data_IF_352410404545
#
_entry.id   IF_352410404545
#
_cell.length_a   1.000
_cell.length_b   1.000
_cell.length_c   1.000
_cell.angle_alpha   90.00
_cell.angle_beta   90.00
_cell.angle_gamma   90.00
#
_symmetry.space_group_name_H-M   'P 1'
#
loop_
_entity.id
_entity.type
_entity.pdbx_description
1 polymer ?
#
# COMPACT_ATOMS: atom_id res chain seq x y z
N UNK A 1 -12.21 26.50 -53.85
CA UNK A 1 -13.16 26.08 -52.68
C UNK A 1 -12.23 24.42 -52.18
N UNK A 2 -11.03 24.55 -51.78
CA UNK A 2 -10.50 23.22 -50.95
C UNK A 2 -9.77 23.44 -50.29
N UNK A 3 -10.16 24.18 -49.37
CA UNK A 3 -8.99 24.74 -48.06
C UNK A 3 -10.07 25.13 -46.65
N UNK A 4 -11.06 24.88 -46.71
CA UNK A 4 -12.05 24.91 -45.14
C UNK A 4 -11.90 23.80 -44.87
N UNK A 5 -12.12 21.98 -45.97
CA UNK A 5 -12.06 21.21 -44.90
C UNK A 5 -11.27 20.61 -44.47
N UNK A 6 -10.01 20.62 -44.09
CA UNK A 6 -8.96 20.13 -43.45
C UNK A 6 -8.44 20.73 -41.73
N UNK A 7 -9.41 21.78 -41.39
CA UNK A 7 -8.71 22.49 -40.39
C UNK A 7 -9.82 22.35 -39.30
N UNK A 8 -11.11 21.18 -39.32
CA UNK A 8 -12.27 20.59 -38.22
C UNK A 8 -11.73 19.16 -38.11
N UNK A 9 -10.93 18.82 -38.73
CA UNK A 9 -10.58 17.64 -38.72
C UNK A 9 -9.28 17.40 -37.53
N UNK A 10 -8.34 18.21 -37.17
CA UNK A 10 -7.60 18.33 -36.51
C UNK A 10 -7.49 18.86 -34.79
N UNK A 11 -8.82 19.01 -34.34
CA UNK A 11 -9.32 19.61 -32.91
C UNK A 11 -9.46 18.57 -32.10
N UNK A 12 -9.86 16.72 -32.54
CA UNK A 12 -10.40 15.58 -31.74
C UNK A 12 -9.50 15.56 -31.13
N UNK A 13 -8.06 15.30 -31.46
CA UNK A 13 -6.77 14.95 -30.86
C UNK A 13 -5.53 15.47 -30.10
N UNK A 14 -6.44 16.28 -29.02
CA UNK A 14 -5.45 16.96 -28.16
C UNK A 14 -5.90 17.60 -26.72
N UNK A 15 -6.72 16.64 -26.14
CA UNK A 15 -7.19 17.28 -24.84
C UNK A 15 -7.13 15.60 -23.98
N UNK A 16 -5.32 15.04 -24.09
CA UNK A 16 -5.06 14.76 -22.95
C UNK A 16 -4.39 15.71 -22.38
N UNK A 17 -5.66 16.65 -21.37
CA UNK A 17 -5.56 17.67 -20.44
C UNK A 17 -5.17 16.88 -19.44
N UNK A 18 -3.39 17.61 -19.09
CA UNK A 18 -2.52 17.21 -18.29
C UNK A 18 -3.65 17.09 -17.21
N UNK A 19 -3.95 16.11 -16.47
CA UNK A 19 -4.22 15.94 -14.88
C UNK A 19 -3.12 16.66 -13.94
N UNK A 20 -3.08 16.97 -13.44
CA UNK A 20 -2.27 18.27 -12.13
C UNK A 20 -1.50 16.32 -11.63
N UNK A 21 -0.68 16.17 -11.84
CA UNK A 21 0.18 14.97 -11.12
C UNK A 21 -0.35 14.32 -10.15
N UNK A 22 -1.00 15.04 -9.21
CA UNK A 22 -1.81 15.22 -7.45
C UNK A 22 -3.21 14.76 -7.54
N UNK A 23 -3.43 14.42 -8.48
CA UNK A 23 -5.26 14.04 -8.52
C UNK A 23 -5.45 12.51 -8.96
N UNK A 24 -6.30 11.76 -8.41
CA UNK A 24 -6.55 10.49 -9.23
C UNK A 24 -7.47 10.69 -10.05
N UNK A 25 -7.65 9.57 -11.38
CA UNK A 25 -8.42 9.91 -12.39
C UNK A 25 -9.88 9.38 -11.50
N UNK A 26 -10.97 10.31 -11.61
CA UNK A 26 -12.51 10.44 -11.24
C UNK A 26 -12.98 8.84 -11.49
N UNK A 27 -12.33 7.81 -12.70
CA UNK A 27 -12.93 6.94 -12.92
C UNK A 27 -12.10 5.56 -11.99
N UNK A 28 -11.00 5.76 -11.35
CA UNK A 28 -10.33 5.02 -10.72
C UNK A 28 -10.92 5.55 -9.26
N UNK A 29 -11.28 6.38 -8.65
CA UNK A 29 -11.51 6.83 -7.52
C UNK A 29 -13.31 6.42 -7.43
N UNK A 30 -14.32 6.21 -8.61
CA UNK A 30 -15.40 5.86 -8.53
C UNK A 30 -14.96 4.05 -8.28
N UNK A 31 -14.47 3.42 -8.48
CA UNK A 31 -14.30 1.93 -8.60
C UNK A 31 -13.47 1.51 -7.33
N UNK A 32 -12.68 2.63 -6.62
CA UNK A 32 -12.12 2.55 -4.94
C UNK A 32 -13.67 2.53 -3.77
N UNK A 33 -14.07 3.39 -4.55
CA UNK A 33 -15.42 3.88 -3.53
C UNK A 33 -16.50 2.23 -3.81
N UNK A 34 -16.46 2.11 -4.75
CA UNK A 34 -17.58 0.72 -4.63
C UNK A 34 -16.79 -0.70 -4.64
N UNK A 35 -15.41 -0.50 -4.05
CA UNK A 35 -14.98 -1.57 -3.38
C UNK A 35 -14.44 -2.63 -4.55
N UNK A 36 -14.34 -2.24 -5.91
CA UNK A 36 -13.69 -2.96 -7.06
C UNK A 36 -12.20 -2.68 -6.87
N UNK A 37 -11.40 -3.00 -5.75
CA UNK A 37 -10.05 -2.59 -5.99
C UNK A 37 -8.82 -3.14 -6.67
N UNK A 38 -9.36 -4.89 -7.35
CA UNK A 38 -8.72 -5.34 -8.67
C UNK A 38 -8.70 -5.07 -9.92
N UNK A 39 -10.30 -4.11 -10.29
CA UNK A 39 -9.56 -3.17 -11.33
C UNK A 39 -9.18 -1.86 -11.79
N UNK A 40 -9.56 -1.78 -10.09
CA UNK A 40 -8.68 -0.15 -9.85
C UNK A 40 -7.34 -0.49 -10.12
N UNK A 41 -7.01 -1.47 -9.45
CA UNK A 41 -5.07 -1.81 -9.03
C UNK A 41 -4.36 -2.07 -10.98
N UNK A 42 -5.47 -2.59 -11.92
CA UNK A 42 -5.26 -2.81 -12.91
C UNK A 42 -5.18 -1.66 -14.14
N UNK A 43 -6.07 -0.55 -13.59
CA UNK A 43 -6.11 0.69 -14.30
C UNK A 43 -4.96 1.78 -13.51
N UNK A 44 -4.92 1.84 -12.58
CA UNK A 44 -3.21 2.60 -11.70
C UNK A 44 -1.92 1.96 -12.50
N UNK A 45 -1.93 0.34 -12.92
CA UNK A 45 -0.60 0.41 -13.31
C UNK A 45 -0.48 0.84 -14.55
N UNK A 46 -1.28 1.02 -15.33
CA UNK A 46 -1.51 1.78 -16.71
C UNK A 46 -1.38 3.42 -16.77
N UNK A 47 -1.26 3.80 -15.71
CA UNK A 47 -0.96 5.27 -15.34
C UNK A 47 0.42 6.04 -15.23
N UNK A 48 1.20 6.64 -15.75
CA UNK A 48 1.94 7.53 -15.48
C UNK A 48 2.75 7.07 -13.73
N UNK A 49 4.03 6.78 -13.67
CA UNK A 49 4.61 6.80 -12.37
C UNK A 49 4.54 7.73 -11.56
N UNK A 50 3.10 8.34 -10.66
CA UNK A 50 3.23 9.13 -9.30
C UNK A 50 3.44 8.69 -8.35
N UNK A 51 4.04 9.52 -7.11
CA UNK A 51 4.08 8.84 -5.67
C UNK A 51 2.57 8.58 -5.32
N UNK A 52 1.62 9.06 -5.64
CA UNK A 52 0.03 8.98 -5.02
C UNK A 52 -0.16 8.01 -5.64
N UNK A 53 -0.05 7.52 -7.29
CA UNK A 53 -0.56 6.73 -7.90
C UNK A 53 0.15 5.37 -7.53
N UNK A 54 0.96 5.32 -6.98
CA UNK A 54 1.90 4.05 -6.76
C UNK A 54 1.16 3.41 -5.06
N UNK A 55 1.17 4.68 -4.11
CA UNK A 55 0.66 4.24 -2.85
C UNK A 55 -0.78 3.74 -3.31
N UNK A 56 -1.50 4.43 -4.00
CA UNK A 56 -2.83 3.92 -4.30
C UNK A 56 -3.02 2.59 -4.55
N UNK A 57 -1.78 2.51 -5.69
CA UNK A 57 -2.00 1.08 -5.69
C UNK A 57 -1.71 0.08 -5.07
N UNK A 58 -0.59 0.20 -4.42
CA UNK A 58 -0.20 -0.52 -3.08
C UNK A 58 -1.70 -0.29 -2.17
N UNK A 59 -2.12 0.44 -2.05
CA UNK A 59 -3.58 0.16 -1.24
C UNK A 59 -4.65 -0.64 -1.67
N UNK A 60 -4.59 -0.55 -3.29
CA UNK A 60 -5.88 -1.39 -3.85
C UNK A 60 -5.32 -3.23 -3.70
N UNK A 61 -4.05 -3.40 -4.16
CA UNK A 61 -3.28 -4.68 -3.86
C UNK A 61 -3.77 -5.22 -2.48
N UNK A 62 -3.19 -4.47 -1.67
CA UNK A 62 -3.85 -4.96 0.17
C UNK A 62 -5.17 -5.20 -0.07
N UNK A 63 -5.91 -4.53 -0.44
CA UNK A 63 -7.79 -4.64 -0.46
C UNK A 63 -8.45 -6.02 -1.56
N UNK A 64 -7.32 -6.18 -2.46
CA UNK A 64 -7.40 -7.53 -3.71
C UNK A 64 -6.98 -8.54 -3.16
N UNK A 65 -6.34 -8.62 -1.95
CA UNK A 65 -5.67 -9.63 -0.96
C UNK A 65 -4.46 -10.19 -1.89
N UNK A 66 -3.67 -9.10 -2.77
CA UNK A 66 -2.49 -9.43 -3.60
C UNK A 66 -1.31 -8.98 -2.55
N UNK A 67 -1.54 -9.44 -1.08
CA UNK A 67 -0.10 -8.57 -0.51
C UNK A 67 1.30 -9.42 -0.72
N UNK A 68 1.25 -9.97 -1.16
CA UNK A 68 2.82 -10.05 -2.25
C UNK A 68 3.31 -9.12 -2.86
N UNK A 69 2.37 -8.50 -4.09
CA UNK A 69 2.70 -7.75 -4.56
C UNK A 69 2.78 -6.18 -4.19
N UNK A 70 1.92 -5.71 -3.10
CA UNK A 70 1.52 -4.87 -2.40
C UNK A 70 2.94 -4.85 -1.59
N UNK A 71 3.61 -5.64 -0.85
CA UNK A 71 4.82 -6.04 -0.46
C UNK A 71 5.87 -5.51 -0.95
N UNK A 72 6.02 -5.85 -1.98
CA UNK A 72 7.19 -5.60 -3.15
C UNK A 72 6.90 -4.18 -3.47
N UNK A 73 5.67 -3.40 -4.06
CA UNK A 73 5.26 -2.50 -4.49
C UNK A 73 5.89 -1.74 -3.18
N UNK A 74 5.34 -1.73 -2.21
CA UNK A 74 6.18 -0.54 -1.20
C UNK A 74 7.60 -0.54 -0.29
N UNK A 75 8.03 -1.96 -0.53
CA UNK A 75 9.35 -2.47 -0.67
C UNK A 75 10.24 -1.39 -1.38
N UNK A 76 10.40 -1.10 -2.52
CA UNK A 76 10.56 0.00 -3.78
C UNK A 76 10.43 1.11 -3.69
N UNK A 77 9.12 1.72 -2.37
CA UNK A 77 8.93 3.26 -1.90
C UNK A 77 9.74 3.59 -1.36
N UNK A 78 9.74 2.44 -0.06
CA UNK A 78 10.14 2.76 1.57
C UNK A 78 11.53 2.71 2.04
N UNK A 79 12.02 1.28 0.93
CA UNK A 79 13.53 1.33 1.23
C UNK A 79 14.57 2.00 0.65
N UNK A 80 15.41 2.30 0.61
CA UNK A 80 16.80 2.79 0.00
C UNK A 80 17.34 1.13 -1.07
N UNK A 81 17.77 1.31 -2.06
CA UNK A 81 17.65 0.45 -3.01
C UNK A 81 18.80 -0.55 -3.23
N UNK A 82 18.52 -1.72 -2.68
CA UNK A 82 19.46 -2.22 -2.63
C UNK A 82 20.48 -2.89 -0.78
N UNK A 83 18.91 -2.53 -0.29
CA UNK A 83 19.10 -2.59 1.51
C UNK A 83 17.60 -2.99 1.83
N UNK A 84 17.48 -2.93 3.12
CA UNK A 84 16.61 -3.08 4.36
C UNK A 84 16.06 -1.79 5.37
N UNK A 85 17.11 -0.65 4.40
CA UNK A 85 16.72 0.26 5.36
C UNK A 85 15.84 1.53 5.28
N UNK A 86 14.95 1.90 6.17
CA UNK A 86 13.90 2.96 5.26
C UNK A 86 14.68 4.13 5.11
N UNK A 87 13.98 4.40 3.84
CA UNK A 87 14.27 5.81 3.56
C UNK A 87 13.88 7.05 4.53
N UNK A 88 15.05 8.08 4.91
CA UNK A 88 14.64 8.84 5.50
C UNK A 88 13.58 10.09 4.96
N UNK A 89 13.08 9.92 3.62
CA UNK A 89 12.37 10.94 3.46
C UNK A 89 11.07 10.34 2.73
N UNK A 90 10.96 9.04 3.51
CA UNK A 90 9.15 8.40 3.51
C UNK A 90 8.60 8.74 4.56
N UNK A 91 7.42 9.27 4.11
CA UNK A 91 6.52 9.46 4.87
C UNK A 91 5.68 8.29 6.04
N UNK A 92 5.45 9.01 7.24
CA UNK A 92 4.81 8.08 8.01
C UNK A 92 3.54 7.75 7.35
N UNK A 93 2.98 8.13 6.86
CA UNK A 93 1.56 7.37 6.05
C UNK A 93 2.26 6.29 5.28
N UNK A 94 2.96 6.23 4.08
CA UNK A 94 4.06 4.99 3.39
C UNK A 94 4.79 4.47 4.09
N UNK A 95 5.26 4.40 5.47
CA UNK A 95 5.69 3.54 6.35
C UNK A 95 4.55 2.48 6.82
N UNK A 96 3.43 2.99 7.17
CA UNK A 96 2.26 2.29 7.76
C UNK A 96 1.77 1.73 6.57
N UNK A 97 1.65 1.93 5.55
CA UNK A 97 1.32 1.29 4.71
C UNK A 97 2.12 0.33 4.12
N UNK A 98 3.33 0.01 4.29
CA UNK A 98 4.28 -0.68 3.78
C UNK A 98 4.05 -1.67 5.32
N UNK A 99 3.92 -1.23 6.97
CA UNK A 99 4.01 -2.24 7.69
C UNK A 99 2.36 -3.10 7.56
N UNK A 100 1.58 -2.57 7.09
CA UNK A 100 0.06 -2.68 6.59
C UNK A 100 0.13 -4.26 5.75
N UNK A 101 1.21 -3.90 4.60
CA UNK A 101 1.33 -4.87 3.48
C UNK A 101 2.18 -6.18 4.05
N UNK A 102 3.00 -5.80 5.04
CA UNK A 102 3.86 -6.87 5.52
C UNK A 102 3.39 -7.63 6.72
N UNK A 103 2.26 -6.96 7.35
CA UNK A 103 1.54 -7.69 8.00
C UNK A 103 0.47 -8.70 7.72
N UNK A 104 0.05 -8.33 6.27
CA UNK A 104 -1.38 -8.62 5.38
C UNK A 104 -0.43 -10.07 5.08
N UNK A 105 1.32 -9.59 4.57
CA UNK A 105 1.45 -10.60 4.37
C UNK A 105 2.24 -11.97 4.96
N UNK A 106 1.74 -11.36 6.38
CA UNK A 106 1.39 -12.88 7.74
C UNK A 106 3.54 -12.65 8.52
N UNK A 107 3.94 -11.38 8.22
CA UNK A 107 5.25 -11.20 9.23
C UNK A 107 5.07 -9.83 9.97
N UNK A 108 4.12 -10.67 10.99
CA UNK A 108 3.91 -9.40 12.01
C UNK A 108 5.02 -8.79 12.83
N UNK A 109 6.38 -9.50 12.83
CA UNK A 109 7.48 -8.83 12.98
C UNK A 109 8.14 -8.26 12.37
N UNK A 110 8.22 -8.25 11.55
CA UNK A 110 8.76 -6.98 10.28
C UNK A 110 7.56 -5.80 10.29
N UNK A 111 5.99 -5.86 10.39
CA UNK A 111 5.59 -5.16 10.65
C UNK A 111 5.68 -4.33 11.97
N UNK A 112 6.31 -4.64 12.76
CA UNK A 112 6.42 -3.88 13.99
C UNK A 112 7.39 -3.53 14.13
N UNK A 113 8.83 -3.90 13.51
CA UNK A 113 10.01 -3.75 13.28
C UNK A 113 9.53 -1.66 12.68
N UNK A 114 8.83 -1.86 11.17
CA UNK A 114 8.44 -0.77 10.41
C UNK A 114 8.12 0.58 11.74
N UNK A 115 7.08 0.12 12.16
CA UNK A 115 6.16 0.67 13.28
C UNK A 115 6.95 1.48 14.29
N UNK A 116 8.21 0.74 14.23
CA UNK A 116 9.27 1.37 15.74
C UNK A 116 10.01 2.66 14.57
N UNK A 117 10.22 2.68 13.29
CA UNK A 117 10.79 3.71 12.78
C UNK A 117 10.17 4.99 12.25
N UNK A 118 8.55 4.68 12.74
CA UNK A 118 7.40 6.15 12.72
C UNK A 118 7.79 7.34 13.59
N UNK A 119 7.77 8.48 13.23
CA UNK A 119 8.08 10.03 13.24
C UNK A 119 6.89 10.41 14.72
N UNK A 120 5.58 9.78 14.50
CA UNK A 120 4.51 9.63 14.87
C UNK A 120 4.33 8.38 15.53
N UNK A 121 4.70 7.58 16.44
CA UNK A 121 4.30 6.39 16.80
C UNK A 121 3.15 6.24 17.52
N UNK A 122 2.09 7.42 17.91
CA UNK A 122 0.89 6.77 18.48
C UNK A 122 0.45 7.32 17.35
N UNK A 123 0.16 7.20 16.05
CA UNK A 123 -0.82 7.64 15.13
C UNK A 123 -1.85 6.62 15.55
N UNK A 124 -3.24 6.83 14.93
CA UNK A 124 -4.01 5.76 15.31
C UNK A 124 -4.30 4.54 14.40
N UNK A 125 -3.35 4.30 13.06
CA UNK A 125 -3.34 3.33 12.01
C UNK A 125 -2.35 2.17 13.17
N UNK A 126 -1.09 3.10 13.31
CA UNK A 126 0.07 2.45 14.47
C UNK A 126 -0.51 1.63 15.28
N UNK A 127 -0.71 2.30 16.24
CA UNK A 127 -1.72 2.08 17.96
C UNK A 127 -2.40 1.19 17.75
N UNK A 128 -3.68 1.25 16.39
CA UNK A 128 -4.46 -0.25 16.40
C UNK A 128 -3.71 -1.48 15.46
N UNK A 129 -2.47 -1.17 15.05
CA UNK A 129 -2.20 -2.25 14.51
C UNK A 129 -1.34 -2.94 15.41
N UNK A 130 -0.23 -2.54 16.29
CA UNK A 130 0.04 -2.97 17.60
C UNK A 130 -0.64 -3.90 18.29
N UNK A 131 -1.58 -3.04 18.92
CA UNK A 131 -2.93 -4.20 19.73
C UNK A 131 -3.12 -5.20 18.57
N UNK A 132 -3.80 -4.83 17.75
CA UNK A 132 -3.83 -6.02 16.77
C UNK A 132 -2.63 -7.42 17.33
N UNK A 133 -1.65 -6.69 17.08
CA UNK A 133 -0.29 -7.96 17.17
C UNK A 133 -0.57 -8.18 18.01
N UNK A 134 -0.61 -7.57 19.21
CA UNK A 134 -0.58 -7.99 20.84
C UNK A 134 -1.61 -8.68 21.09
N UNK A 135 -2.61 -9.02 20.57
CA UNK A 135 -3.72 -9.56 20.92
C UNK A 135 -3.82 -10.74 20.49
N UNK A 136 -3.10 -10.73 18.87
CA UNK A 136 -3.18 -12.03 18.60
C UNK A 136 -1.70 -13.05 19.21
N UNK A 137 -0.52 -12.04 19.52
CA UNK A 137 0.45 -12.88 20.49
C UNK A 137 0.30 -13.56 21.54
N UNK A 138 -1.09 -12.91 22.15
CA UNK A 138 -1.27 -13.43 23.33
C UNK A 138 -2.50 -14.23 23.61
N UNK A 139 -3.12 -15.00 22.17
CA UNK A 139 -3.40 -16.04 21.56
C UNK A 139 -3.03 -17.06 21.33
N UNK A 140 -1.60 -16.99 21.04
CA UNK A 140 -0.47 -18.32 20.64
C UNK A 140 -0.08 -18.77 21.76
N UNK A 141 -0.32 -20.26 21.63
CA UNK A 141 0.50 -21.23 22.95
C UNK A 141 1.76 -20.78 23.26
N UNK A 142 1.96 -20.94 24.63
CA UNK A 142 3.32 -20.29 25.41
C UNK A 142 4.52 -20.71 24.49
N UNK A 143 4.81 -21.39 23.86
CA UNK A 143 5.72 -22.43 23.21
C UNK A 143 6.09 -20.85 21.81
N UNK A 144 4.92 -21.38 21.27
CA UNK A 144 4.65 -20.77 19.84
C UNK A 144 5.20 -18.77 20.18
N UNK A 145 4.55 -18.61 21.36
CA UNK A 145 5.09 -17.34 21.81
C UNK A 145 6.44 -16.56 22.11
N UNK A 146 7.31 -17.82 22.79
CA UNK A 146 8.14 -17.48 23.15
C UNK A 146 9.41 -17.44 21.89
N UNK A 147 9.08 -18.72 21.35
CA UNK A 147 9.45 -18.40 19.78
C UNK A 147 9.73 -17.16 18.79
N UNK A 148 8.27 -16.67 18.20
CA UNK A 148 8.06 -15.55 18.39
C UNK A 148 8.64 -14.63 18.39
N UNK A 149 8.98 -13.70 19.89
CA UNK A 149 9.22 -12.95 20.63
C UNK A 149 10.92 -12.79 20.75
N UNK A 150 11.47 -14.10 20.83
CA UNK A 150 12.65 -14.66 20.99
C UNK A 150 13.60 -14.86 19.89
N UNK A 151 12.84 -15.50 18.89
CA UNK A 151 14.00 -16.09 17.90
C UNK A 151 13.18 -15.53 16.83
N UNK A 152 11.83 -14.57 16.53
CA UNK A 152 11.59 -14.27 15.21
C UNK A 152 11.01 -14.45 14.66
N UNK A 153 10.74 -16.21 14.83
CA UNK A 153 10.42 -17.21 13.72
C UNK A 153 8.63 -17.20 14.32
N UNK A 154 8.26 -16.51 12.85
CA UNK A 154 6.97 -16.70 12.45
C UNK A 154 5.98 -17.52 12.82
N UNK A 155 5.05 -18.04 13.33
CA UNK A 155 4.30 -19.36 13.44
C UNK A 155 3.38 -19.09 12.64
N UNK A 156 3.41 -20.78 12.03
CA UNK A 156 3.30 -21.16 10.04
C UNK A 156 1.51 -20.76 10.37
N UNK A 157 1.01 -20.95 9.54
CA UNK A 157 -0.70 -21.06 9.49
C UNK A 157 -1.51 -19.87 10.40
N UNK A 158 -0.81 -19.01 10.77
CA UNK A 158 -1.61 -17.67 11.48
C UNK A 158 -1.64 -16.83 11.00
N UNK A 159 -2.67 -16.04 11.22
CA UNK A 159 -3.04 -14.68 10.07
C UNK A 159 -2.93 -14.09 11.25
N UNK A 160 -2.63 -11.96 11.67
CA UNK A 160 -3.00 -10.97 12.68
C UNK A 160 -4.53 -11.00 12.17
N UNK A 161 -5.71 -11.39 12.96
CA UNK A 161 -6.98 -10.71 12.44
C UNK A 161 -6.81 -9.45 12.05
N UNK A 162 -7.23 -9.04 11.14
CA UNK A 162 -7.43 -6.82 11.36
C UNK A 162 -8.41 -7.17 11.28
N UNK A 163 -9.65 -6.42 12.29
CA UNK A 163 -10.77 -5.75 12.48
C UNK A 163 -10.87 -4.42 12.33
N UNK A 164 -9.90 -3.77 11.62
CA UNK A 164 -10.04 -2.17 11.38
C UNK A 164 -10.40 -2.33 10.05
N UNK A 165 -10.44 -0.68 9.61
CA UNK A 165 -10.69 -0.26 7.67
C UNK A 165 -8.96 -0.35 7.89
N UNK A 166 -8.20 -0.35 6.37
CA UNK A 166 -7.16 -0.21 6.14
C UNK A 166 -7.05 0.70 5.08
#
# INVERSE_FOLDING_TARGET
MQTVVNAVSQRHLTTQKNLPSDLLPAPILRLIELGRYAEASERLQKLPRSPLILETLGVCLMRSNQNALAVNLFRRLALNPGTTVIRMDASDGLRVNFATAILLHGSPSGALDILQDLQDRDCLPAVRMKAAIQRWAKGLSFWRRLDWKWNRIEPANTQVPIDFEL
#
